data_IF_433536112618
#
_entry.id   IF_433536112618
#
_cell.length_a   1.000
_cell.length_b   1.000
_cell.length_c   1.000
_cell.angle_alpha   90.00
_cell.angle_beta   90.00
_cell.angle_gamma   90.00
#
_symmetry.space_group_name_H-M   'P 1'
#
loop_
_entity.id
_entity.type
_entity.pdbx_description
1 polymer ?
#
# COMPACT_ATOMS: atom_id res chain seq x y z
N UNK A 1 -17.54 -5.32 4.81
CA UNK A 1 -17.20 -5.15 3.46
C UNK A 1 -15.66 -5.55 3.49
N UNK A 2 -14.98 -6.97 3.13
CA UNK A 2 -13.18 -6.22 2.85
C UNK A 2 -13.60 -5.03 2.10
N UNK A 3 -12.53 -4.37 2.02
CA UNK A 3 -11.69 -3.46 1.24
C UNK A 3 -11.13 -3.94 0.19
N UNK A 4 -11.41 -4.54 -0.46
CA UNK A 4 -10.87 -5.62 -1.45
C UNK A 4 -9.69 -4.86 -2.27
N UNK A 5 -9.36 -3.46 -2.26
CA UNK A 5 -8.35 -2.85 -2.89
C UNK A 5 -7.26 -2.64 -1.69
N UNK A 6 -7.78 -2.40 -0.45
CA UNK A 6 -6.51 -2.59 0.57
C UNK A 6 -5.51 -4.42 0.59
N UNK A 7 -6.73 -5.19 0.47
CA UNK A 7 -5.98 -6.68 0.37
C UNK A 7 -5.36 -6.31 -0.57
N UNK A 8 -5.45 -6.20 -2.14
CA UNK A 8 -4.70 -6.51 -3.21
C UNK A 8 -3.41 -5.65 -2.95
N UNK A 9 -3.45 -4.73 -2.41
CA UNK A 9 -1.75 -3.38 -2.25
C UNK A 9 -1.42 -4.29 -0.97
N UNK A 10 -1.73 -5.14 -0.15
CA UNK A 10 -1.06 -5.81 0.63
C UNK A 10 -0.52 -7.11 0.18
N UNK A 11 -1.13 -7.91 -0.75
CA UNK A 11 -0.88 -8.96 -1.30
C UNK A 11 -0.09 -8.42 -2.29
N UNK A 12 0.37 -7.60 -3.06
CA UNK A 12 0.72 -6.76 -3.91
C UNK A 12 2.42 -6.83 -2.97
N UNK A 13 2.28 -5.97 -2.18
CA UNK A 13 3.61 -5.40 -1.29
C UNK A 13 4.05 -6.45 -0.97
N UNK A 14 3.72 -7.49 -0.17
CA UNK A 14 4.24 -9.12 0.63
C UNK A 14 4.69 -9.46 -0.63
N UNK A 15 4.45 -9.21 -2.16
CA UNK A 15 5.52 -10.14 -2.65
C UNK A 15 6.18 -9.42 -4.01
N UNK A 16 6.78 -7.97 -3.28
CA UNK A 16 7.53 -6.62 -3.69
C UNK A 16 8.87 -6.85 -2.97
N UNK A 17 9.71 -6.95 -3.83
CA UNK A 17 11.45 -6.11 -3.08
C UNK A 17 11.79 -5.16 -2.51
N UNK A 18 11.49 -4.91 -1.10
CA UNK A 18 12.20 -3.71 -1.70
C UNK A 18 13.78 -2.79 -1.83
N UNK A 19 13.62 -1.90 -2.53
CA UNK A 19 14.69 -1.30 -2.84
C UNK A 19 15.55 -0.69 -1.67
N UNK A 20 16.62 -0.21 -1.93
CA UNK A 20 18.08 0.11 -0.89
C UNK A 20 17.80 0.98 0.05
N UNK A 21 16.32 1.60 -0.25
CA UNK A 21 16.12 2.11 1.37
C UNK A 21 14.74 1.88 2.12
N UNK A 22 14.56 0.61 1.80
CA UNK A 22 13.31 -0.40 2.24
C UNK A 22 12.13 0.11 1.58
N UNK A 23 12.62 0.53 0.34
CA UNK A 23 11.14 1.60 0.06
C UNK A 23 10.38 0.61 -1.13
N UNK A 24 8.94 0.22 -0.98
CA UNK A 24 8.58 -0.78 -2.17
C UNK A 24 7.53 0.60 -2.56
N UNK A 25 7.18 0.70 -3.95
CA UNK A 25 6.44 1.62 -5.03
C UNK A 25 5.36 0.68 -5.77
N UNK A 26 4.49 0.95 -6.01
CA UNK A 26 3.43 0.59 -6.28
C UNK A 26 2.75 1.55 -7.31
N UNK A 27 2.47 1.24 -8.59
CA UNK A 27 1.52 2.21 -9.12
C UNK A 27 1.05 1.57 -9.69
N UNK A 28 -0.40 2.51 -10.19
CA UNK A 28 -1.39 2.06 -10.66
C UNK A 28 -1.65 0.96 -11.52
N UNK A 29 -0.72 0.91 -12.48
CA UNK A 29 -0.69 -0.47 -13.61
C UNK A 29 -0.76 -1.53 -13.10
N UNK A 30 -0.13 -1.86 -11.77
CA UNK A 30 0.01 -2.81 -10.77
C UNK A 30 -1.07 -3.13 -9.93
N UNK A 31 -2.29 -2.52 -9.99
CA UNK A 31 -3.24 -2.18 -8.99
C UNK A 31 -4.27 -1.35 -9.47
N UNK A 32 -5.72 -1.73 -10.14
CA UNK A 32 -6.69 -1.08 -10.05
C UNK A 32 -7.04 0.28 -9.15
N UNK A 33 -6.28 1.05 -8.64
CA UNK A 33 -7.11 1.78 -8.14
C UNK A 33 -8.32 2.52 -8.51
N UNK A 34 -9.35 1.97 -8.42
CA UNK A 34 -10.65 3.39 -8.71
C UNK A 34 -10.26 4.45 -8.34
N UNK A 35 -10.70 5.54 -9.22
CA UNK A 35 -10.58 6.90 -9.13
C UNK A 35 -10.62 7.51 -7.68
N UNK A 36 -11.58 7.09 -7.34
CA UNK A 36 -11.84 8.02 -5.48
C UNK A 36 -11.34 6.77 -4.53
N UNK A 37 -10.60 6.95 -3.96
CA UNK A 37 -10.16 6.74 -2.83
C UNK A 37 -10.62 7.54 -1.62
N UNK A 38 -11.89 7.11 -0.94
CA UNK A 38 -12.35 8.10 0.04
C UNK A 38 -11.70 8.55 1.20
N UNK A 39 -12.15 8.98 1.99
CA UNK A 39 -10.97 9.30 3.30
C UNK A 39 -10.97 7.92 4.44
N UNK A 40 -12.41 7.17 4.35
CA UNK A 40 -12.27 6.23 5.03
C UNK A 40 -11.74 4.86 4.45
N UNK A 41 -11.53 4.90 3.67
CA UNK A 41 -10.84 3.38 2.55
C UNK A 41 -9.30 4.41 2.84
N UNK A 42 -8.69 5.29 2.89
CA UNK A 42 -7.49 5.76 2.58
C UNK A 42 -7.18 5.30 4.27
N UNK A 43 -7.98 5.75 5.46
CA UNK A 43 -7.07 5.66 6.59
C UNK A 43 -7.61 4.11 6.95
N UNK A 44 -8.22 3.66 6.29
CA UNK A 44 -8.39 1.72 6.84
C UNK A 44 -7.00 1.28 5.89
N UNK A 45 -6.14 1.66 4.87
CA UNK A 45 -5.23 1.14 3.96
C UNK A 45 -4.47 1.54 4.94
N UNK A 46 -4.40 2.96 5.47
CA UNK A 46 -3.01 3.36 6.76
C UNK A 46 -2.89 2.50 8.04
N UNK A 47 -4.13 2.26 8.04
CA UNK A 47 -4.17 1.14 9.64
C UNK A 47 -3.65 0.16 9.21
N UNK A 48 -3.72 -0.76 8.43
CA UNK A 48 -3.39 -1.64 7.92
C UNK A 48 -2.34 -2.47 7.01
N UNK A 49 -1.69 -1.16 6.32
CA UNK A 49 -0.04 -1.12 6.39
C UNK A 49 0.86 -1.31 7.67
N UNK A 50 0.30 -0.36 8.48
CA UNK A 50 0.93 -0.39 10.02
C UNK A 50 0.84 -1.84 10.36
N UNK A 51 -0.32 -2.31 10.61
CA UNK A 51 -0.13 -3.54 11.48
C UNK A 51 0.41 -4.58 10.14
N UNK A 52 0.62 -4.52 9.06
CA UNK A 52 1.70 -5.74 8.42
C UNK A 52 3.19 -4.83 8.11
N UNK A 53 3.08 -3.89 9.10
CA UNK A 53 4.75 -3.50 9.00
C UNK A 53 5.16 -2.71 8.05
N UNK A 54 4.46 -1.93 7.58
CA UNK A 54 4.70 -0.99 6.50
C UNK A 54 4.43 0.56 6.88
N UNK A 55 5.08 1.54 6.43
CA UNK A 55 5.30 2.92 6.54
C UNK A 55 4.47 3.41 5.63
N UNK A 56 3.67 4.35 5.52
CA UNK A 56 2.97 4.69 3.91
C UNK A 56 3.70 6.25 4.15
N UNK A 57 4.44 6.36 3.00
CA UNK A 57 5.93 7.29 2.50
C UNK A 57 4.71 8.93 1.89
N UNK A 58 4.03 8.34 0.84
CA UNK A 58 3.64 8.81 0.06
C UNK A 58 1.90 8.19 -0.92
N UNK A 59 1.02 9.12 -1.10
CA UNK A 59 0.46 8.49 -2.14
C UNK A 59 -0.31 9.29 -3.01
N UNK A 60 -0.17 9.05 -4.00
CA UNK A 60 -0.97 9.49 -5.30
C UNK A 60 -1.92 9.20 -5.83
N UNK A 61 -2.88 9.60 -6.79
CA UNK A 61 -4.17 9.13 -7.71
C UNK A 61 -3.61 7.86 -7.92
N UNK A 62 -2.38 7.71 -8.70
CA UNK A 62 -1.62 6.38 -9.50
C UNK A 62 -0.07 5.86 -8.66
N UNK A 63 -0.37 5.89 -7.19
CA UNK A 63 1.14 5.91 -6.90
C UNK A 63 1.17 5.15 -5.03
N UNK A 64 1.37 4.42 -4.96
CA UNK A 64 1.78 4.79 -3.04
C UNK A 64 3.12 3.79 -3.28
N UNK A 65 3.76 4.57 -2.28
CA UNK A 65 4.94 4.59 -1.36
C UNK A 65 5.28 4.26 -0.35
N UNK A 66 5.69 3.09 0.16
CA UNK A 66 5.65 2.88 1.44
C UNK A 66 7.20 2.07 1.80
N UNK A 67 7.48 2.29 3.31
CA UNK A 67 9.01 1.61 3.70
C UNK A 67 8.78 0.52 4.49
N UNK A 68 9.34 -0.63 4.16
CA UNK A 68 9.39 -1.56 5.05
C UNK A 68 9.85 -1.61 6.74
N UNK A 69 9.15 -1.36 7.52
CA UNK A 69 9.80 -1.65 8.81
C UNK A 69 9.98 -2.93 9.58
N UNK A 70 8.81 -3.86 8.79
CA UNK A 70 9.36 -5.10 9.46
C UNK A 70 10.26 -6.23 8.83
N UNK A 71 10.97 -6.80 8.69
CA UNK A 71 10.63 -8.12 8.14
C UNK A 71 10.35 -9.44 8.89
N UNK A 72 9.13 -9.87 8.53
CA UNK A 72 8.69 -10.92 8.93
C UNK A 72 9.28 -12.18 8.21
#
# INVERSE_FOLDING_TARGET
>A
MENVITLAIIEKLNHSHPDKDNCIILNSFDIKIVNDFNFFEQYQLYITLKAEGYELRYMEKHTIKVKKIKDF
#
